data_IF_671281002275
#
_entry.id   IF_671281002275
#
_cell.length_a   1.000
_cell.length_b   1.000
_cell.length_c   1.000
_cell.angle_alpha   90.00
_cell.angle_beta   90.00
_cell.angle_gamma   90.00
#
_symmetry.space_group_name_H-M   'P 1'
#
loop_
_entity.id
_entity.type
_entity.pdbx_description
1 polymer ?
#
# COMPACT_ATOMS: atom_id res chain seq x y z
N UNK A 1 -39.30 51.00 40.32
CA UNK A 1 -39.75 49.68 38.91
C UNK A 1 -37.73 49.20 39.06
N UNK A 2 -37.24 47.90 39.19
CA UNK A 2 -35.62 48.17 39.56
C UNK A 2 -35.13 47.63 38.18
N UNK A 3 -34.41 48.45 38.52
CA UNK A 3 -33.27 48.70 37.07
C UNK A 3 -32.10 47.36 37.17
N UNK A 4 -32.73 46.19 36.98
CA UNK A 4 -31.94 45.07 36.84
C UNK A 4 -32.42 43.85 35.72
N UNK A 5 -33.39 44.38 34.75
CA UNK A 5 -33.15 43.66 33.58
C UNK A 5 -32.07 43.70 32.39
N UNK A 6 -30.88 43.37 32.96
CA UNK A 6 -30.02 43.40 32.10
C UNK A 6 -30.72 42.28 30.54
N UNK A 7 -30.21 42.95 29.40
CA UNK A 7 -31.55 42.43 28.39
C UNK A 7 -31.01 41.44 27.78
N UNK A 8 -31.58 40.54 27.60
CA UNK A 8 -31.55 39.07 27.45
C UNK A 8 -31.78 39.10 26.06
N UNK A 9 -31.92 40.07 25.01
CA UNK A 9 -32.00 40.79 23.55
C UNK A 9 -30.19 40.82 23.38
N UNK A 10 -29.85 41.44 24.58
CA UNK A 10 -27.96 41.94 23.75
C UNK A 10 -27.10 40.58 23.87
N UNK A 11 -27.25 39.62 24.70
CA UNK A 11 -27.20 38.45 24.70
C UNK A 11 -27.53 37.71 23.40
N UNK A 12 -28.60 37.60 23.46
CA UNK A 12 -28.94 36.53 21.49
C UNK A 12 -28.62 37.47 20.43
N UNK A 13 -28.46 38.79 20.77
CA UNK A 13 -27.82 39.18 19.44
C UNK A 13 -26.23 38.87 19.53
N UNK A 14 -25.90 39.12 20.24
CA UNK A 14 -24.23 39.31 20.41
C UNK A 14 -24.43 36.98 20.21
N UNK A 15 -24.98 36.42 20.37
CA UNK A 15 -25.31 35.03 19.87
C UNK A 15 -25.34 35.16 18.58
N UNK A 16 -26.42 35.86 18.23
CA UNK A 16 -26.43 35.70 16.90
C UNK A 16 -25.86 36.17 15.86
N UNK A 17 -24.91 37.20 15.92
CA UNK A 17 -23.86 37.75 15.38
C UNK A 17 -23.10 36.91 15.15
N UNK A 18 -22.30 36.46 16.54
CA UNK A 18 -21.26 35.23 16.57
C UNK A 18 -21.36 34.14 15.52
N UNK A 19 -22.77 33.40 15.34
CA UNK A 19 -23.45 32.66 14.28
C UNK A 19 -23.49 33.11 13.00
N UNK A 20 -24.05 34.26 12.83
CA UNK A 20 -24.13 34.65 11.32
C UNK A 20 -22.13 34.85 10.79
N UNK A 21 -21.57 35.50 12.20
CA UNK A 21 -20.45 35.62 11.64
C UNK A 21 -19.56 34.27 11.09
N UNK A 22 -19.47 33.05 11.80
CA UNK A 22 -18.89 31.57 11.76
C UNK A 22 -19.49 31.37 10.60
N UNK A 23 -21.28 31.30 10.12
CA UNK A 23 -21.67 31.16 8.75
C UNK A 23 -21.29 31.95 7.65
N UNK A 24 -21.13 32.60 7.73
CA UNK A 24 -20.21 33.57 6.24
C UNK A 24 -18.62 33.24 6.66
N UNK A 25 -17.98 33.25 7.74
CA UNK A 25 -16.54 33.45 7.70
C UNK A 25 -16.19 31.73 7.62
N UNK A 26 -16.84 31.28 8.15
CA UNK A 26 -16.56 29.66 7.85
C UNK A 26 -16.17 28.87 6.37
N UNK A 27 -17.48 29.11 5.91
CA UNK A 27 -17.43 28.75 4.21
C UNK A 27 -16.49 29.81 3.14
N UNK A 28 -16.37 31.08 3.89
CA UNK A 28 -15.56 31.95 2.87
C UNK A 28 -14.34 31.44 3.15
N UNK A 29 -13.45 31.27 4.27
CA UNK A 29 -12.38 30.63 4.35
C UNK A 29 -12.26 29.43 4.11
N UNK A 30 -13.37 28.62 3.48
CA UNK A 30 -13.13 27.57 3.05
C UNK A 30 -12.90 27.29 1.70
N UNK A 31 -13.54 28.15 0.94
CA UNK A 31 -13.88 28.58 -0.56
C UNK A 31 -12.20 29.15 -0.95
N UNK A 32 -11.88 30.64 0.08
CA UNK A 32 -10.75 31.18 -0.34
C UNK A 32 -9.34 29.80 -0.08
N UNK A 33 -9.37 29.21 0.61
CA UNK A 33 -8.28 28.16 0.53
C UNK A 33 -8.64 27.06 -0.73
N UNK A 34 -9.57 26.91 -1.27
CA UNK A 34 -9.88 25.93 -1.70
C UNK A 34 -9.27 26.57 -3.34
N UNK A 35 -10.21 27.72 -3.55
CA UNK A 35 -9.66 28.51 -4.99
C UNK A 35 -7.88 29.30 -4.73
N UNK A 36 -7.54 29.02 -3.81
CA UNK A 36 -5.90 29.61 -3.65
C UNK A 36 -5.22 29.02 -3.83
N UNK A 37 -5.57 26.59 -4.07
CA UNK A 37 -4.88 26.02 -4.60
C UNK A 37 -3.93 25.73 -3.64
N UNK A 38 -4.66 25.46 -2.25
CA UNK A 38 -3.57 25.24 -1.27
C UNK A 38 -2.12 26.74 -1.06
N UNK A 39 -2.22 27.97 -1.74
CA UNK A 39 -0.78 28.41 -2.12
C UNK A 39 -0.94 29.38 -0.34
N UNK A 40 -2.04 29.73 0.00
CA UNK A 40 -2.29 29.84 1.43
C UNK A 40 -1.55 29.28 2.51
N UNK A 41 -1.37 27.93 2.15
CA UNK A 41 -0.41 26.72 3.09
C UNK A 41 0.89 26.78 3.28
N UNK A 42 1.28 27.65 1.40
CA UNK A 42 2.47 27.59 1.16
C UNK A 42 3.47 28.91 1.85
N UNK A 43 2.78 29.98 2.47
CA UNK A 43 3.26 31.05 2.89
C UNK A 43 3.92 30.72 4.41
N UNK A 44 3.41 29.33 4.59
CA UNK A 44 4.22 29.13 5.56
C UNK A 44 5.63 28.15 4.62
N UNK A 45 6.69 28.30 5.23
CA UNK A 45 7.97 28.01 5.10
C UNK A 45 8.33 26.51 5.02
N UNK A 46 7.76 26.13 5.84
CA UNK A 46 7.70 24.66 6.55
C UNK A 46 6.53 23.70 5.50
N UNK A 47 6.04 24.55 4.60
CA UNK A 47 4.47 23.81 3.64
C UNK A 47 5.42 23.92 2.61
N UNK A 48 6.32 24.68 1.95
CA UNK A 48 6.99 25.45 0.84
C UNK A 48 7.16 23.64 -0.05
N UNK A 49 7.81 22.78 0.45
CA UNK A 49 8.53 21.94 -0.33
C UNK A 49 7.55 20.89 -0.73
N UNK A 50 6.28 20.12 0.64
CA UNK A 50 5.28 19.93 0.08
C UNK A 50 4.37 20.01 -0.99
N UNK A 51 4.05 21.37 -0.79
CA UNK A 51 3.12 22.35 -1.75
C UNK A 51 3.98 21.79 -3.14
N UNK A 52 5.30 22.18 -3.22
CA UNK A 52 5.83 22.39 -4.74
C UNK A 52 5.80 20.66 -5.11
N UNK A 53 6.12 19.85 -4.59
CA UNK A 53 5.98 18.67 -4.96
C UNK A 53 4.34 18.16 -5.29
N UNK A 54 3.76 18.38 -4.92
CA UNK A 54 1.82 18.51 -4.64
C UNK A 54 1.89 19.08 -6.46
N UNK A 55 2.29 20.07 -6.92
CA UNK A 55 1.88 21.01 -7.80
C UNK A 55 2.97 20.08 -8.76
N UNK A 56 3.54 19.54 -8.68
CA UNK A 56 3.97 18.73 -10.26
C UNK A 56 3.78 17.39 -10.04
N UNK A 57 2.70 16.98 -9.28
CA UNK A 57 2.53 15.51 -8.73
C UNK A 57 1.61 15.04 -10.10
N UNK A 58 1.16 13.61 -9.85
CA UNK A 58 0.00 13.16 -10.82
C UNK A 58 -1.59 13.33 -9.89
N UNK A 59 -1.66 14.24 -8.78
CA UNK A 59 -2.45 15.12 -8.11
C UNK A 59 -3.07 16.02 -8.30
N UNK A 60 -1.62 16.92 -8.74
CA UNK A 60 -1.82 18.70 -8.86
C UNK A 60 -2.81 19.61 -9.05
N UNK A 61 -4.21 18.75 -9.41
CA UNK A 61 -5.25 19.24 -9.78
C UNK A 61 -6.42 18.93 -8.70
N UNK A 62 -5.91 17.83 -7.75
CA UNK A 62 -7.34 17.44 -6.60
C UNK A 62 -6.34 18.50 -5.71
N UNK A 63 -7.63 19.38 -4.67
CA UNK A 63 -7.08 20.09 -3.58
C UNK A 63 -6.63 19.66 -2.49
N UNK A 64 -5.68 20.30 -1.90
CA UNK A 64 -4.89 19.60 -0.77
C UNK A 64 -5.81 19.33 0.72
N UNK A 65 -7.13 20.08 0.54
CA UNK A 65 -8.36 19.52 1.46
C UNK A 65 -8.98 18.55 1.51
N UNK A 66 -8.72 17.89 -0.19
CA UNK A 66 -9.82 16.39 -0.32
C UNK A 66 -8.67 15.24 0.55
N UNK A 67 -7.87 15.64 0.95
CA UNK A 67 -6.65 14.83 1.31
C UNK A 67 -6.18 15.26 2.57
N UNK A 68 -6.01 16.55 3.01
CA UNK A 68 -5.67 16.64 4.23
C UNK A 68 -7.05 17.01 5.12
N UNK A 69 -8.17 17.41 4.92
CA UNK A 69 -9.16 18.26 5.59
C UNK A 69 -8.87 20.01 5.23
N UNK A 70 -10.20 20.53 5.30
CA UNK A 70 -9.98 21.99 5.66
C UNK A 70 -11.33 22.46 7.12
N UNK A 71 -11.13 24.04 6.73
CA UNK A 71 -12.03 24.41 8.01
C UNK A 71 -13.36 23.81 8.31
N UNK A 72 -13.89 23.44 7.44
CA UNK A 72 -15.58 22.72 7.74
C UNK A 72 -14.90 20.78 7.96
N UNK A 73 -14.01 20.33 8.14
CA UNK A 73 -13.86 19.20 8.95
C UNK A 73 -14.35 19.44 10.32
N UNK A 74 -15.38 18.50 10.47
CA UNK A 74 -15.99 18.09 11.82
C UNK A 74 -15.06 17.85 13.16
N UNK A 75 -14.47 17.88 12.81
CA UNK A 75 -13.06 17.02 14.06
C UNK A 75 -12.34 17.44 14.56
N UNK A 76 -12.81 18.04 15.81
CA UNK A 76 -12.12 19.07 16.83
C UNK A 76 -10.63 19.03 17.05
N UNK A 77 -10.72 17.89 16.50
CA UNK A 77 -9.05 17.52 17.16
C UNK A 77 -7.95 17.59 16.17
N UNK A 78 -8.59 18.16 14.58
CA UNK A 78 -7.75 18.64 13.72
C UNK A 78 -7.36 20.30 13.80
N UNK A 79 -8.46 20.50 14.24
CA UNK A 79 -8.71 22.34 14.41
C UNK A 79 -7.74 22.23 15.75
N UNK A 80 -7.71 22.09 16.61
CA UNK A 80 -6.50 22.03 17.95
C UNK A 80 -5.29 21.61 17.03
N UNK A 81 -4.59 20.67 16.07
CA UNK A 81 -3.49 20.40 15.72
C UNK A 81 -3.23 21.92 14.89
N UNK A 82 -4.19 22.02 13.90
CA UNK A 82 -3.71 23.47 13.68
C UNK A 82 -3.01 24.56 14.16
N UNK A 83 -3.82 24.86 15.15
CA UNK A 83 -3.33 26.27 16.23
C UNK A 83 -2.36 25.48 16.55
N UNK A 84 -2.16 24.44 17.47
CA UNK A 84 -0.72 23.79 17.96
C UNK A 84 0.37 24.31 17.02
N UNK A 85 0.66 24.09 16.06
CA UNK A 85 1.43 23.77 14.72
C UNK A 85 1.44 25.24 14.58
N UNK A 86 0.71 26.23 14.49
CA UNK A 86 0.88 27.87 14.17
C UNK A 86 1.27 28.32 15.50
N UNK A 87 1.21 27.88 16.60
CA UNK A 87 2.07 28.48 17.95
C UNK A 87 3.40 27.69 17.96
N UNK A 88 3.42 26.34 17.59
CA UNK A 88 4.72 26.00 17.65
C UNK A 88 5.96 26.97 16.29
N UNK A 89 5.28 27.03 15.46
CA UNK A 89 6.13 28.30 14.32
C UNK A 89 5.79 29.12 15.02
N UNK A 90 5.20 30.12 15.55
CA UNK A 90 5.59 31.27 16.46
C UNK A 90 6.83 31.34 17.29
N UNK A 91 7.10 30.32 17.90
CA UNK A 91 7.44 29.76 19.26
C UNK A 91 8.69 29.66 18.63
N UNK A 92 9.08 29.27 17.40
CA UNK A 92 10.38 28.63 17.09
C UNK A 92 10.27 27.01 17.04
N UNK A 93 9.75 26.51 17.23
CA UNK A 93 9.77 24.80 17.92
C UNK A 93 8.73 23.94 17.33
N UNK A 94 9.78 23.87 15.95
CA UNK A 94 9.26 23.37 14.94
C UNK A 94 10.16 22.10 14.89
N UNK A 95 9.48 20.91 14.40
CA UNK A 95 11.00 19.92 14.51
C UNK A 95 11.46 19.80 12.73
N UNK A 96 12.73 19.34 12.61
CA UNK A 96 13.34 19.54 11.36
C UNK A 96 12.87 18.88 10.19
N UNK A 97 11.93 17.88 10.54
CA UNK A 97 11.00 17.01 10.09
C UNK A 97 9.39 17.01 9.87
N UNK A 98 8.73 17.54 9.14
CA UNK A 98 7.23 17.68 9.31
C UNK A 98 6.94 16.48 8.69
N UNK A 99 6.49 15.81 9.43
CA UNK A 99 5.84 14.57 9.12
C UNK A 99 4.40 14.87 9.56
N UNK A 100 3.70 13.24 8.98
CA UNK A 100 2.40 13.24 8.72
C UNK A 100 2.42 11.94 10.10
N UNK A 101 1.63 12.03 11.35
CA UNK A 101 1.62 11.29 12.57
C UNK A 101 0.48 9.33 11.70
N UNK A 102 0.50 9.00 12.22
CA UNK A 102 -0.43 7.99 12.06
C UNK A 102 -1.98 8.05 12.12
N UNK A 103 -2.56 9.08 13.28
CA UNK A 103 -3.81 9.16 12.57
C UNK A 103 -4.13 9.98 11.59
N UNK A 104 -3.18 10.84 11.30
CA UNK A 104 -3.45 11.36 10.39
C UNK A 104 -3.28 10.54 8.55
N UNK A 105 -2.38 9.59 8.74
CA UNK A 105 -2.61 9.02 7.59
C UNK A 105 -3.19 7.48 7.45
N UNK A 106 -3.92 7.48 8.78
CA UNK A 106 -5.10 6.83 9.02
C UNK A 106 -6.69 7.29 8.74
N UNK A 107 -6.52 8.57 9.43
CA UNK A 107 -7.56 9.26 8.69
C UNK A 107 -7.88 10.09 6.70
N UNK A 108 -6.16 10.04 6.17
CA UNK A 108 -6.32 10.39 5.05
C UNK A 108 -6.49 8.97 4.30
N UNK A 109 -6.20 7.54 4.69
CA UNK A 109 -6.76 6.47 3.78
C UNK A 109 -7.62 6.54 3.51
N UNK A 110 -9.12 6.51 4.22
CA UNK A 110 -10.33 6.55 3.70
C UNK A 110 -10.92 7.26 2.89
N UNK A 111 -9.85 8.80 2.44
CA UNK A 111 -10.46 9.54 1.69
C UNK A 111 -9.63 9.11 0.65
N UNK A 112 -8.73 8.39 0.32
CA UNK A 112 -8.75 8.09 -0.78
C UNK A 112 -9.44 6.96 -1.51
N UNK A 113 -10.47 6.31 -0.92
CA UNK A 113 -11.36 5.50 -1.41
C UNK A 113 -12.33 6.65 -1.83
N UNK A 114 -13.17 8.06 -2.26
CA UNK A 114 -13.84 8.52 -2.66
C UNK A 114 -13.35 8.86 -4.25
N UNK A 115 -11.84 8.67 -4.42
CA UNK A 115 -11.55 8.30 -6.06
C UNK A 115 -11.29 7.25 -6.07
N UNK A 116 -10.50 6.67 -5.52
CA UNK A 116 -10.07 5.21 -5.82
C UNK A 116 -10.86 4.06 -5.17
N UNK A 117 -12.02 3.61 -5.55
CA UNK A 117 -13.56 3.30 -4.87
C UNK A 117 -13.23 1.86 -5.14
N UNK A 118 -12.88 0.94 -6.42
CA UNK A 118 -12.30 -0.38 -6.50
C UNK A 118 -11.03 -0.72 -5.70
N UNK A 119 -9.98 -0.17 -6.09
CA UNK A 119 -8.79 0.19 -5.23
C UNK A 119 -8.88 -0.40 -3.94
N UNK A 120 -9.40 1.00 -2.99
CA UNK A 120 -9.71 0.94 -1.79
C UNK A 120 -10.68 -0.31 -1.22
N UNK A 121 -11.73 -0.90 -1.87
CA UNK A 121 -12.49 -2.09 -1.17
C UNK A 121 -11.61 -2.90 -1.51
N UNK A 122 -10.94 -3.27 -2.65
CA UNK A 122 -10.12 -4.37 -2.89
C UNK A 122 -8.61 -4.27 -1.91
N UNK A 123 -8.69 -3.75 -1.12
CA UNK A 123 -7.11 -3.67 -0.45
C UNK A 123 -8.02 -3.52 1.04
N UNK A 124 -9.20 -2.79 1.41
CA UNK A 124 -9.92 -3.62 2.11
C UNK A 124 -10.55 -4.37 3.05
N UNK A 125 -10.82 -5.49 1.60
CA UNK A 125 -10.94 -6.74 1.76
C UNK A 125 -9.85 -7.71 1.90
N UNK A 126 -8.92 -7.00 1.30
CA UNK A 126 -7.35 -7.96 0.68
C UNK A 126 -6.71 -7.72 2.25
N UNK A 127 -5.69 -9.21 2.47
CA UNK A 127 -4.61 -9.29 3.64
C UNK A 127 -3.68 -8.20 4.27
N UNK A 128 -3.50 -6.95 3.24
CA UNK A 128 -3.18 -5.90 3.78
C UNK A 128 -3.50 -4.95 4.25
N UNK A 129 -5.01 -5.21 4.68
CA UNK A 129 -5.98 -4.04 5.27
C UNK A 129 -5.88 -4.58 7.21
N UNK A 130 -5.01 -5.58 7.22
CA UNK A 130 -4.95 -6.53 8.52
C UNK A 130 -4.58 -5.80 9.51
N UNK A 131 -5.39 -5.43 10.78
CA UNK A 131 -5.15 -4.56 12.05
C UNK A 131 -3.99 -5.00 12.70
N UNK A 132 -4.36 -3.87 13.58
CA UNK A 132 -3.06 -3.65 14.47
C UNK A 132 -3.10 -5.02 15.79
N UNK A 133 -4.51 -5.21 15.44
CA UNK A 133 -4.66 -6.15 16.38
C UNK A 133 -4.64 -7.97 16.12
N UNK A 134 -5.13 -8.22 14.92
CA UNK A 134 -4.71 -8.97 13.89
C UNK A 134 -3.57 -9.34 13.63
N UNK A 135 -2.48 -8.48 13.56
CA UNK A 135 -1.08 -8.97 13.84
C UNK A 135 -0.12 -8.92 14.73
N UNK A 136 -0.45 -7.53 15.81
CA UNK A 136 0.43 -8.12 16.94
C UNK A 136 -0.29 -8.68 18.42
N UNK A 137 -1.68 -8.89 18.07
CA UNK A 137 -1.90 -9.82 19.12
C UNK A 137 -2.10 -11.65 18.85
N UNK A 138 -1.47 -11.70 17.82
CA UNK A 138 -1.52 -13.16 17.05
C UNK A 138 -0.64 -13.97 17.98
N UNK A 139 -1.89 -14.52 18.74
CA UNK A 139 -1.10 -16.08 19.66
C UNK A 139 -0.05 -16.82 19.20
N UNK A 140 -0.98 -17.48 18.06
CA UNK A 140 0.10 -18.20 17.26
C UNK A 140 1.69 -17.88 16.84
N UNK A 141 1.40 -17.01 16.02
CA UNK A 141 2.81 -16.10 16.02
C UNK A 141 3.29 -15.99 17.34
N UNK A 142 2.97 -15.37 18.07
CA UNK A 142 3.82 -14.36 18.90
C UNK A 142 3.95 -15.11 20.30
N UNK A 143 3.91 -16.39 20.42
CA UNK A 143 4.35 -17.38 20.75
C UNK A 143 5.87 -18.69 20.30
N UNK A 144 5.81 -17.90 18.99
CA UNK A 144 7.14 -17.95 18.35
C UNK A 144 8.25 -17.18 18.24
N UNK A 145 7.33 -16.22 17.77
CA UNK A 145 8.66 -14.88 17.91
C UNK A 145 7.89 -13.84 18.53
N UNK A 146 8.89 -13.42 19.57
CA UNK A 146 8.38 -11.84 20.07
C UNK A 146 8.00 -10.77 19.86
N UNK A 147 7.14 -10.08 19.39
CA UNK A 147 6.77 -8.79 19.15
C UNK A 147 8.10 -7.62 18.96
N UNK A 148 8.82 -7.57 18.07
CA UNK A 148 9.77 -6.33 18.26
C UNK A 148 9.76 -5.66 17.33
N UNK A 149 10.75 -4.01 17.35
CA UNK A 149 10.70 -2.89 16.80
C UNK A 149 11.23 -3.17 14.87
N UNK A 150 11.44 -4.29 13.93
CA UNK A 150 11.28 -4.72 13.24
C UNK A 150 10.52 -5.05 12.28
N UNK A 151 9.12 -5.50 13.13
CA UNK A 151 8.06 -5.27 12.85
C UNK A 151 7.15 -4.70 12.21
N UNK A 152 7.78 -3.20 12.85
CA UNK A 152 7.53 -1.98 12.46
C UNK A 152 7.63 -1.56 11.20
N UNK A 153 8.87 -2.44 10.34
CA UNK A 153 8.98 -2.02 9.19
C UNK A 153 8.18 -2.54 7.91
N UNK A 154 6.93 -2.94 8.73
CA UNK A 154 6.24 -3.52 7.38
C UNK A 154 4.89 -3.19 8.09
N UNK A 155 4.61 -3.51 8.84
CA UNK A 155 3.12 -4.11 9.89
C UNK A 155 3.28 -2.34 11.13
N UNK A 156 2.50 -1.59 9.76
CA UNK A 156 2.46 0.14 11.32
C UNK A 156 3.49 0.85 11.25
N UNK A 157 4.08 0.85 9.56
CA UNK A 157 5.11 1.58 8.81
C UNK A 157 5.23 3.32 9.30
N UNK A 158 3.76 3.72 9.64
CA UNK A 158 3.33 4.89 9.76
C UNK A 158 3.45 5.19 11.42
N UNK A 159 3.49 3.88 12.76
CA UNK A 159 3.50 3.78 13.48
C UNK A 159 4.46 4.87 14.76
N UNK A 160 4.19 6.18 15.48
CA UNK A 160 4.76 7.39 15.98
C UNK A 160 5.33 6.70 17.42
N UNK A 161 5.80 5.76 17.71
CA UNK A 161 6.78 5.13 18.54
C UNK A 161 7.65 3.73 18.08
N UNK A 162 8.32 3.34 19.27
CA UNK A 162 8.52 1.41 19.13
C UNK A 162 7.87 0.44 19.81
N UNK A 163 7.84 -0.29 19.33
CA UNK A 163 6.81 -1.62 19.54
C UNK A 163 6.89 -1.80 21.36
N UNK A 164 7.48 -1.37 21.99
CA UNK A 164 6.98 -1.11 23.29
C UNK A 164 5.98 -0.39 23.64
N UNK A 165 5.93 0.97 22.61
CA UNK A 165 4.67 1.79 22.94
C UNK A 165 3.34 1.62 22.49
N UNK A 166 3.68 0.39 21.44
CA UNK A 166 2.53 -0.42 20.81
C UNK A 166 1.99 -1.61 21.44
N UNK A 167 2.88 -2.48 21.98
CA UNK A 167 2.36 -3.81 22.33
C UNK A 167 2.85 -4.13 23.84
N UNK A 168 1.94 -4.89 25.00
CA UNK A 168 2.83 -5.62 25.54
C UNK A 168 2.42 -6.87 26.18
N UNK A 169 2.58 -7.82 26.94
CA UNK A 169 4.42 -7.84 26.94
C UNK A 169 5.35 -7.76 25.75
N UNK A 170 6.65 -7.78 26.02
CA UNK A 170 7.49 -7.82 24.55
C UNK A 170 8.25 -9.30 24.86
N UNK A 171 7.40 -10.59 25.50
CA UNK A 171 7.92 -11.79 25.14
C UNK A 171 6.91 -12.86 24.30
N UNK A 172 7.05 -14.06 24.66
CA UNK A 172 6.42 -15.09 23.99
C UNK A 172 5.33 -15.94 24.81
N UNK A 173 5.15 -15.28 26.10
CA UNK A 173 4.37 -16.18 27.02
C UNK A 173 2.60 -14.98 26.71
N UNK A 174 2.79 -13.79 26.68
CA UNK A 174 1.60 -12.76 26.65
C UNK A 174 1.02 -13.11 27.97
N UNK A 175 0.22 -12.51 28.02
CA UNK A 175 -1.43 -12.26 27.15
C UNK A 175 -1.04 -10.83 26.55
N UNK A 176 -0.90 -10.74 25.65
CA UNK A 176 -0.61 -9.26 24.72
C UNK A 176 -1.73 -8.69 24.65
N UNK A 177 -1.69 -7.31 24.71
CA UNK A 177 -2.84 -6.01 24.38
C UNK A 177 -1.94 -4.88 24.16
N UNK A 178 -2.51 -4.22 23.02
CA UNK A 178 -2.27 -3.01 23.02
C UNK A 178 -2.43 -1.72 24.13
N UNK A 179 -1.62 -0.71 23.92
CA UNK A 179 -1.34 0.13 25.07
C UNK A 179 -2.33 1.15 24.72
N UNK A 180 -2.65 1.18 23.83
CA UNK A 180 -3.88 2.53 22.63
C UNK A 180 -4.42 1.22 22.06
N UNK A 181 -5.67 1.40 22.84
CA UNK A 181 -7.32 0.33 22.39
C UNK A 181 -7.71 1.26 21.08
N UNK A 182 -7.30 2.09 20.71
CA UNK A 182 -8.16 2.86 19.58
C UNK A 182 -7.09 2.39 18.51
N UNK A 183 -6.30 1.68 18.37
CA UNK A 183 -5.51 0.99 17.48
C UNK A 183 -5.88 -0.16 16.54
N UNK A 184 -6.88 -0.52 17.47
CA UNK A 184 -6.88 -2.23 17.57
C UNK A 184 -7.39 -2.52 16.34
N UNK A 185 -8.48 -1.77 15.30
CA UNK A 185 -9.14 -1.81 14.55
C UNK A 185 -8.60 -1.16 13.54
N UNK A 186 -7.50 -0.64 13.45
CA UNK A 186 -6.91 0.66 12.42
C UNK A 186 -5.77 -0.81 11.92
N UNK A 187 -5.60 -0.26 10.35
CA UNK A 187 -4.70 -0.94 9.50
C UNK A 187 -3.58 -1.08 9.57
N UNK A 188 -2.69 -1.97 9.32
CA UNK A 188 -1.31 -1.84 9.77
C UNK A 188 -0.35 -1.48 8.40
N UNK A 189 -1.43 -1.84 7.46
CA UNK A 189 -0.42 -0.94 6.28
C UNK A 189 -1.20 -0.24 5.29
N UNK A 190 -1.71 0.90 5.34
CA UNK A 190 -2.22 1.71 4.98
C UNK A 190 -1.56 2.39 3.54
N UNK A 191 -2.34 2.52 2.32
CA UNK A 191 -1.88 3.03 1.22
C UNK A 191 -0.74 3.59 0.86
N UNK A 192 -0.50 4.99 1.80
CA UNK A 192 1.29 5.61 1.92
C UNK A 192 1.85 4.56 2.20
N UNK A 193 1.96 3.26 2.56
CA UNK A 193 3.07 2.21 2.96
C UNK A 193 3.82 2.04 1.64
N UNK A 194 3.03 2.10 0.47
CA UNK A 194 3.22 1.54 -0.98
C UNK A 194 3.29 2.60 -2.10
N UNK A 195 2.63 3.99 -1.44
CA UNK A 195 2.50 4.79 -2.48
C UNK A 195 2.86 5.98 -1.76
N UNK A 196 3.60 6.83 -2.91
CA UNK A 196 4.27 8.53 -2.47
C UNK A 196 3.19 9.52 -3.33
N UNK A 197 2.45 10.16 -2.20
CA UNK A 197 1.72 11.78 -3.60
C UNK A 197 2.44 12.54 -3.08
N UNK A 198 3.12 13.51 -2.46
CA UNK A 198 4.20 14.75 -2.54
C UNK A 198 5.13 13.91 -3.98
N UNK A 199 5.29 13.65 -4.83
CA UNK A 199 6.43 13.29 -5.98
C UNK A 199 5.92 14.03 -7.12
N UNK A 200 7.05 14.84 -8.27
CA UNK A 200 6.83 14.17 -9.47
C UNK A 200 6.15 13.39 -10.15
N UNK A 201 5.38 13.88 -10.77
CA UNK A 201 4.14 12.48 -11.61
C UNK A 201 3.88 12.91 -12.81
N UNK A 202 2.89 12.80 -13.75
CA UNK A 202 2.36 13.01 -15.07
C UNK A 202 0.93 12.68 -14.86
N UNK A 203 -0.16 13.65 -15.31
CA UNK A 203 -1.04 13.29 -15.44
C UNK A 203 -1.64 11.97 -16.42
N UNK A 204 -3.28 11.41 -16.32
CA UNK A 204 -3.24 9.84 -16.68
C UNK A 204 -3.92 11.26 -17.77
N UNK A 205 -3.71 11.11 -18.71
CA UNK A 205 -4.43 11.66 -19.93
C UNK A 205 -4.77 10.95 -21.21
N UNK A 206 -5.70 11.10 -21.44
CA UNK A 206 -6.64 9.89 -22.41
C UNK A 206 -5.06 10.77 -23.87
N UNK A 207 -5.18 9.54 -24.59
CA UNK A 207 -3.96 10.01 -25.96
C UNK A 207 -5.03 10.31 -27.36
N UNK A 208 -4.84 11.74 -27.50
CA UNK A 208 -6.30 12.10 -28.70
C UNK A 208 -5.60 11.07 -29.86
N UNK A 209 -4.67 10.53 -30.18
CA UNK A 209 -4.46 9.47 -31.22
C UNK A 209 -4.72 7.99 -30.92
N UNK A 210 -4.75 7.17 -31.31
CA UNK A 210 -4.50 5.88 -30.68
C UNK A 210 -3.35 5.49 -30.79
N UNK A 211 -2.83 5.25 -29.51
CA UNK A 211 -0.83 4.96 -29.07
C UNK A 211 -0.14 3.53 -30.35
N UNK A 212 0.11 3.87 -30.91
CA UNK A 212 0.67 2.96 -31.78
C UNK A 212 2.01 2.31 -30.67
N UNK A 213 1.93 2.25 -29.33
CA UNK A 213 2.52 1.82 -28.55
C UNK A 213 2.64 0.28 -28.40
N UNK A 214 3.54 -0.68 -28.77
CA UNK A 214 3.71 -1.79 -28.05
C UNK A 214 3.66 -2.13 -26.67
N UNK A 215 3.26 -3.33 -26.32
CA UNK A 215 3.26 -3.80 -24.95
C UNK A 215 4.35 -3.71 -24.37
N UNK A 216 5.72 -3.78 -25.07
CA UNK A 216 7.18 -3.42 -24.52
C UNK A 216 7.26 -2.24 -23.62
N UNK A 217 6.60 -1.47 -24.58
CA UNK A 217 6.98 0.09 -24.12
C UNK A 217 6.12 0.87 -23.32
N UNK A 218 4.90 -0.01 -22.59
CA UNK A 218 3.98 -0.08 -22.04
C UNK A 218 4.62 0.57 -20.76
N UNK A 219 4.06 1.57 -20.03
CA UNK A 219 4.71 1.62 -18.64
C UNK A 219 4.42 0.26 -17.75
N UNK A 220 4.61 0.30 -17.08
CA UNK A 220 4.18 -1.04 -16.06
C UNK A 220 3.84 -0.60 -14.74
N UNK A 221 4.22 0.18 -14.24
CA UNK A 221 3.97 1.53 -12.97
C UNK A 221 3.93 2.49 -13.26
N UNK A 222 3.19 3.43 -12.26
CA UNK A 222 3.34 4.80 -12.60
C UNK A 222 4.23 5.29 -11.21
N UNK A 223 4.90 6.15 -11.28
CA UNK A 223 5.99 7.23 -10.13
C UNK A 223 5.33 7.16 -8.72
N UNK A 224 3.82 7.11 -8.49
CA UNK A 224 3.79 7.05 -7.31
C UNK A 224 3.96 5.66 -6.34
N UNK A 225 3.79 4.85 -7.03
CA UNK A 225 4.37 3.35 -6.18
C UNK A 225 6.01 3.80 -5.72
N UNK A 226 5.55 3.26 -4.21
CA UNK A 226 7.24 3.51 -3.51
C UNK A 226 7.01 3.18 -2.08
N UNK A 227 8.18 2.22 -1.04
CA UNK A 227 7.99 2.23 -0.40
C UNK A 227 8.15 3.50 0.89
N UNK A 228 7.45 3.33 1.46
CA UNK A 228 7.68 4.03 2.83
C UNK A 228 8.55 3.67 3.68
N UNK A 229 9.71 3.52 3.70
CA UNK A 229 10.84 3.62 4.41
C UNK A 229 11.07 3.87 6.23
N UNK A 230 10.36 3.21 7.31
CA UNK A 230 10.09 4.18 8.44
C UNK A 230 11.43 4.58 9.04
N UNK A 231 12.54 4.04 8.86
CA UNK A 231 14.36 4.32 9.42
C UNK A 231 14.42 5.98 8.72
N UNK A 232 13.96 5.80 7.69
CA UNK A 232 14.52 7.41 6.88
C UNK A 232 13.17 8.27 7.05
N UNK A 233 12.09 8.18 7.30
CA UNK A 233 11.16 8.51 7.38
C UNK A 233 10.47 9.42 5.89
N UNK A 234 10.80 8.38 4.54
CA UNK A 234 11.22 8.62 3.72
C UNK A 234 10.88 7.57 2.75
N UNK A 235 10.09 7.88 0.96
CA UNK A 235 10.19 6.81 0.46
C UNK A 235 11.30 6.38 -0.73
N UNK A 236 10.96 5.24 -0.60
CA UNK A 236 11.91 4.72 -2.16
C UNK A 236 11.30 4.15 -2.74
N UNK A 237 11.12 4.90 -4.31
CA UNK A 237 10.83 4.23 -5.64
C UNK A 237 10.84 2.97 -5.87
N UNK A 238 9.66 2.29 -6.63
CA UNK A 238 10.02 1.29 -7.08
C UNK A 238 11.26 0.82 -7.64
N UNK A 239 10.99 1.33 -8.86
CA UNK A 239 12.13 1.66 -9.77
C UNK A 239 14.10 1.62 -8.96
N UNK A 240 13.75 1.78 -7.65
CA UNK A 240 14.97 2.19 -7.19
C UNK A 240 15.79 0.70 -6.01
N UNK A 241 14.26 -0.04 -5.68
CA UNK A 241 14.17 -0.76 -5.27
C UNK A 241 15.28 -2.56 -5.19
N UNK A 242 15.68 -2.71 -4.99
CA UNK A 242 16.49 -3.93 -5.70
C UNK A 242 15.90 -5.25 -5.61
N UNK A 243 15.84 -5.84 -6.40
CA UNK A 243 15.34 -7.36 -6.62
C UNK A 243 16.78 -8.40 -5.96
N UNK A 244 16.47 -9.39 -4.96
CA UNK A 244 17.02 -9.55 -4.52
C UNK A 244 17.58 -10.98 -4.95
N UNK A 245 18.64 -11.19 -4.57
CA UNK A 245 19.29 -12.78 -5.23
C UNK A 245 19.34 -13.72 -3.93
N UNK A 246 18.71 -14.77 -4.24
CA UNK A 246 18.33 -15.86 -2.94
C UNK A 246 18.54 -17.21 -3.90
N UNK A 247 18.93 -18.39 -2.88
CA UNK A 247 19.11 -19.58 -2.86
C UNK A 247 17.99 -20.29 -2.13
N UNK A 248 18.10 -21.64 -2.45
CA UNK A 248 17.20 -22.53 -3.04
C UNK A 248 18.88 -24.12 -1.85
N UNK A 249 18.74 -24.22 -1.04
CA UNK A 249 20.15 -24.43 -0.76
C UNK A 249 21.16 -23.64 -0.80
N UNK A 250 22.39 -24.18 -1.50
CA UNK A 250 22.99 -22.99 -2.42
C UNK A 250 23.33 -23.20 -3.83
N UNK A 251 21.54 -23.33 -4.17
CA UNK A 251 21.90 -23.55 -5.37
C UNK A 251 20.92 -21.59 -5.89
N UNK A 252 21.66 -20.72 -6.73
CA UNK A 252 20.56 -19.92 -7.03
C UNK A 252 19.68 -20.14 -7.58
N UNK A 253 18.62 -19.33 -7.39
CA UNK A 253 17.17 -19.44 -8.01
C UNK A 253 17.35 -18.32 -9.04
N UNK A 254 16.44 -18.37 -9.85
CA UNK A 254 15.73 -17.21 -11.07
C UNK A 254 14.59 -16.57 -10.58
N UNK A 255 14.86 -15.44 -10.17
CA UNK A 255 13.43 -14.58 -9.82
C UNK A 255 13.23 -14.34 -11.29
N UNK A 256 11.71 -13.57 -11.09
CA UNK A 256 11.49 -12.77 -12.06
C UNK A 256 11.85 -11.23 -12.19
N UNK A 257 12.28 -10.54 -13.27
CA UNK A 257 12.87 -9.36 -13.95
C UNK A 257 11.64 -8.42 -13.64
N UNK A 258 10.74 -8.81 -13.05
CA UNK A 258 9.32 -7.60 -12.83
C UNK A 258 9.47 -6.84 -11.29
N UNK A 259 10.48 -5.85 -11.89
CA UNK A 259 11.08 -4.79 -10.73
C UNK A 259 9.56 -4.24 -9.96
N UNK A 260 7.89 -4.32 -10.13
CA UNK A 260 7.04 -4.52 -9.20
C UNK A 260 7.40 -5.22 -8.09
N UNK A 261 7.75 -6.58 -8.08
CA UNK A 261 7.59 -6.86 -7.13
C UNK A 261 9.12 -6.79 -6.03
N UNK A 262 9.26 -6.32 -6.50
CA UNK A 262 11.09 -5.78 -5.72
C UNK A 262 10.46 -4.93 -3.89
N UNK A 263 8.91 -3.94 -4.15
CA UNK A 263 8.20 -3.47 -3.38
C UNK A 263 7.57 -5.06 -2.50
N UNK A 264 7.14 -5.79 -2.97
CA UNK A 264 6.74 -7.13 -2.42
C UNK A 264 8.12 -7.62 -1.35
N UNK A 265 9.10 -7.68 -1.55
CA UNK A 265 10.53 -8.24 -1.25
C UNK A 265 10.88 -7.49 0.26
N UNK A 266 10.14 -6.28 0.30
CA UNK A 266 10.52 -5.35 1.20
C UNK A 266 10.12 -5.86 2.31
N UNK A 267 8.88 -7.08 2.34
CA UNK A 267 8.14 -7.15 3.70
C UNK A 267 8.13 -8.72 3.53
N UNK A 268 7.91 -9.56 2.54
CA UNK A 268 7.91 -10.87 2.02
C UNK A 268 9.11 -11.57 1.46
N UNK A 269 10.35 -11.70 2.44
CA UNK A 269 11.37 -11.97 2.22
C UNK A 269 12.20 -12.71 2.55
N UNK A 270 13.30 -13.76 2.50
CA UNK A 270 14.16 -14.80 3.21
C UNK A 270 14.65 -13.57 4.22
N UNK A 271 15.13 -14.27 5.39
CA UNK A 271 16.12 -13.83 6.26
C UNK A 271 17.22 -13.42 5.43
N UNK A 272 17.77 -12.75 6.63
CA UNK A 272 19.43 -12.52 5.85
C UNK A 272 19.88 -13.26 5.14
N UNK A 273 19.84 -15.16 5.36
CA UNK A 273 20.90 -15.85 4.68
C UNK A 273 20.63 -16.11 3.26
N UNK A 274 19.48 -15.06 2.90
CA UNK A 274 18.73 -15.18 1.33
C UNK A 274 18.72 -16.32 0.99
N UNK A 275 18.13 -17.76 1.81
CA UNK A 275 17.99 -18.65 1.90
C UNK A 275 16.58 -18.93 1.57
N UNK A 276 15.73 -19.25 0.93
CA UNK A 276 14.31 -19.30 0.42
C UNK A 276 13.51 -20.00 1.43
N UNK A 277 12.03 -19.89 1.62
CA UNK A 277 11.35 -20.59 2.40
C UNK A 277 11.60 -20.06 4.28
N UNK A 278 12.85 -19.52 4.30
CA UNK A 278 13.00 -18.97 5.52
C UNK A 278 12.21 -17.57 5.80
N UNK A 279 11.68 -17.04 7.13
CA UNK A 279 10.57 -15.79 7.38
C UNK A 279 9.86 -15.89 7.00
N UNK A 280 9.09 -14.58 6.66
CA UNK A 280 7.73 -14.56 5.78
C UNK A 280 8.25 -14.49 4.18
N UNK A 281 9.03 -14.86 3.58
CA UNK A 281 9.29 -15.63 2.43
C UNK A 281 8.41 -16.22 1.52
N UNK A 282 7.77 -15.63 0.48
CA UNK A 282 6.92 -15.78 -0.61
C UNK A 282 7.50 -16.35 -1.41
N UNK A 283 8.94 -16.78 -1.95
CA UNK A 283 9.28 -16.53 -3.30
C UNK A 283 9.29 -18.43 -4.16
N UNK A 284 8.94 -17.64 -4.93
CA UNK A 284 8.43 -19.01 -5.85
C UNK A 284 9.79 -19.19 -6.47
N UNK A 285 9.80 -21.38 -5.77
CA UNK A 285 10.57 -21.85 -6.50
C UNK A 285 9.95 -23.70 -7.11
N UNK A 286 10.62 -24.50 -7.35
CA UNK A 286 9.58 -25.80 -8.18
C UNK A 286 9.06 -25.30 -9.18
N UNK A 287 7.99 -25.64 -8.98
CA UNK A 287 7.08 -25.46 -10.45
C UNK A 287 7.08 -23.94 -11.18
N UNK A 288 7.41 -23.35 -10.14
CA UNK A 288 6.59 -21.90 -10.05
C UNK A 288 8.25 -21.08 -9.95
N UNK A 289 8.77 -21.54 -10.11
CA UNK A 289 10.57 -20.76 -10.00
C UNK A 289 10.72 -19.79 -10.99
N UNK A 290 10.44 -18.29 -10.98
CA UNK A 290 10.81 -17.66 -12.01
C UNK A 290 9.44 -16.43 -12.40
N UNK A 291 8.39 -16.83 -11.63
CA UNK A 291 7.48 -16.18 -11.82
C UNK A 291 7.14 -14.90 -10.87
N UNK A 292 6.82 -14.17 -11.31
CA UNK A 292 6.75 -12.80 -10.43
C UNK A 292 5.21 -13.32 -10.22
N UNK A 293 5.31 -12.68 -8.59
CA UNK A 293 4.02 -12.01 -7.83
C UNK A 293 2.92 -12.15 -8.43
N UNK A 294 3.45 -10.64 -9.55
CA UNK A 294 2.08 -10.76 -10.01
C UNK A 294 1.51 -11.28 -11.18
N UNK A 295 2.10 -12.38 -11.37
CA UNK A 295 1.70 -13.81 -11.95
C UNK A 295 0.02 -14.69 -11.39
N UNK A 296 0.49 -14.52 -10.22
CA UNK A 296 -0.83 -15.20 -9.10
C UNK A 296 -1.21 -13.97 -8.31
N UNK A 297 -0.90 -13.35 -8.25
CA UNK A 297 -1.43 -11.84 -7.25
C UNK A 297 -1.99 -10.76 -8.18
N UNK A 298 -2.88 -10.45 -7.93
CA UNK A 298 -3.63 -9.48 -8.88
C UNK A 298 -4.42 -8.66 -7.52
N UNK A 299 -3.69 -7.39 -8.29
CA UNK A 299 -4.59 -5.98 -7.66
C UNK A 299 -3.86 -5.58 -6.48
N UNK A 300 -4.94 -4.98 -5.35
CA UNK A 300 -4.86 -4.24 -4.22
C UNK A 300 -4.96 -5.72 -3.48
N UNK A 301 -6.28 -6.17 -3.77
CA UNK A 301 -6.51 -7.23 -3.03
C UNK A 301 -5.74 -8.79 -2.73
N UNK A 302 -4.82 -8.54 -3.82
CA UNK A 302 -3.77 -9.25 -3.68
C UNK A 302 -4.48 -10.88 -3.82
N UNK A 303 -5.95 -10.86 -4.76
CA UNK A 303 -6.33 -11.78 -5.30
C UNK A 303 -5.92 -13.11 -6.37
N UNK A 304 -6.08 -14.68 -6.09
CA UNK A 304 -5.32 -15.44 -6.63
C UNK A 304 -6.23 -16.81 -7.45
N UNK A 305 -7.47 -16.17 -7.12
CA UNK A 305 -8.45 -17.13 -7.98
C UNK A 305 -8.10 -17.07 -9.47
N UNK A 306 -8.09 -16.71 -10.26
CA UNK A 306 -8.14 -16.61 -11.89
C UNK A 306 -6.64 -16.72 -12.08
N UNK A 307 -6.09 -17.15 -11.47
CA UNK A 307 -4.48 -17.21 -11.65
C UNK A 307 -4.11 -18.33 -12.45
N UNK A 308 -4.53 -19.51 -11.94
CA UNK A 308 -4.05 -20.96 -12.53
C UNK A 308 -4.29 -20.94 -13.85
N UNK A 309 -5.35 -20.25 -14.17
CA UNK A 309 -6.51 -20.54 -15.82
C UNK A 309 -5.37 -19.90 -16.61
N UNK A 310 -4.59 -19.20 -15.92
CA UNK A 310 -3.97 -18.22 -17.08
C UNK A 310 -2.68 -19.03 -17.48
N UNK A 311 -2.08 -20.14 -16.86
CA UNK A 311 -0.59 -20.91 -17.10
C UNK A 311 -1.39 -22.42 -17.49
N UNK A 312 -2.44 -22.33 -16.71
CA UNK A 312 -3.48 -24.08 -16.65
C UNK A 312 -4.22 -24.64 -17.64
N UNK A 313 -4.60 -25.24 -18.37
CA UNK A 313 -3.54 -26.32 -18.50
C UNK A 313 -1.93 -26.25 -19.38
N UNK A 314 -2.61 -24.76 -20.20
CA UNK A 314 -1.75 -24.70 -21.12
C UNK A 314 0.06 -24.87 -21.18
N UNK A 315 0.60 -24.39 -20.15
CA UNK A 315 2.00 -24.06 -19.76
C UNK A 315 2.28 -26.13 -19.03
N UNK A 316 1.21 -26.50 -18.64
CA UNK A 316 1.29 -27.76 -17.45
C UNK A 316 1.70 -28.94 -18.44
N UNK A 317 2.34 -30.22 -18.39
CA UNK A 317 2.24 -31.08 -18.94
C UNK A 317 1.65 -32.03 -18.03
N UNK A 318 0.85 -31.92 -16.96
CA UNK A 318 0.33 -32.92 -15.90
C UNK A 318 -0.74 -33.35 -15.97
N UNK A 319 -1.93 -32.59 -17.17
CA UNK A 319 -3.10 -32.17 -17.44
C UNK A 319 -3.97 -32.84 -16.17
N UNK A 320 -3.72 -32.35 -15.10
CA UNK A 320 -4.50 -32.48 -13.51
C UNK A 320 -4.91 -30.63 -13.46
N UNK A 321 -6.30 -30.75 -13.02
CA UNK A 321 -7.02 -29.68 -12.42
C UNK A 321 -6.30 -29.58 -10.98
N UNK A 322 -4.69 -28.28 -11.31
CA UNK A 322 -4.17 -28.01 -10.45
C UNK A 322 -4.80 -27.05 -9.16
N UNK A 323 -6.09 -26.63 -9.40
CA UNK A 323 -6.87 -25.96 -8.51
C UNK A 323 -7.45 -26.84 -7.33
N UNK A 324 -7.46 -28.31 -7.60
CA UNK A 324 -7.88 -28.87 -6.31
C UNK A 324 -6.73 -30.08 -6.00
N UNK A 325 -5.58 -29.59 -6.30
CA UNK A 325 -4.54 -30.14 -5.85
C UNK A 325 -4.09 -29.75 -3.98
N UNK A 326 -3.83 -30.49 -3.71
CA UNK A 326 -3.36 -30.31 -2.37
C UNK A 326 -2.14 -29.47 -2.11
N UNK A 327 -2.29 -28.19 -2.05
CA UNK A 327 -1.71 -27.21 -2.01
C UNK A 327 -2.35 -26.01 -1.08
N UNK A 328 -1.35 -25.02 -0.46
CA UNK A 328 -1.96 -24.04 0.27
C UNK A 328 -2.98 -23.04 -0.54
N UNK A 329 -2.76 -22.88 -2.13
CA UNK A 329 -3.92 -22.46 -2.82
C UNK A 329 -5.36 -22.90 -2.41
N UNK A 330 -5.64 -24.14 -2.12
CA UNK A 330 -6.78 -25.08 -1.96
C UNK A 330 -7.09 -25.08 -0.77
N UNK A 331 -6.25 -24.81 0.74
CA UNK A 331 -6.36 -25.27 1.82
C UNK A 331 -5.13 -24.54 2.74
N UNK A 332 -5.36 -23.00 3.08
CA UNK A 332 -3.80 -23.36 3.82
C UNK A 332 -3.75 -23.85 5.04
N UNK A 333 -4.28 -24.83 5.55
CA UNK A 333 -3.32 -26.22 5.98
C UNK A 333 -2.91 -26.97 5.68
N UNK A 334 -2.64 -26.79 4.21
CA UNK A 334 -1.97 -27.67 3.17
C UNK A 334 -0.46 -28.07 3.28
N UNK A 335 0.14 -28.86 3.63
CA UNK A 335 1.25 -29.36 3.57
C UNK A 335 2.31 -28.55 2.51
N UNK A 336 1.66 -28.27 1.37
CA UNK A 336 2.71 -28.24 0.12
C UNK A 336 2.15 -26.57 -0.05
N UNK A 337 2.97 -25.87 0.39
CA UNK A 337 3.15 -24.26 0.14
C UNK A 337 3.10 -24.30 -1.84
N UNK A 338 2.21 -23.94 -1.70
CA UNK A 338 1.93 -23.21 -3.46
C UNK A 338 3.35 -23.11 -4.38
N UNK A 339 4.08 -21.77 -3.36
CA UNK A 339 5.01 -21.17 -3.63
C UNK A 339 6.37 -22.21 -3.93
N UNK A 340 6.12 -22.69 -3.24
CA UNK A 340 7.12 -23.73 -3.04
C UNK A 340 7.21 -25.61 -3.96
N UNK A 341 6.36 -25.48 -4.25
CA UNK A 341 5.98 -27.01 -4.66
C UNK A 341 6.28 -27.21 -5.69
N UNK A 342 6.73 -28.34 -6.03
CA UNK A 342 7.63 -29.46 -6.65
C UNK A 342 6.91 -30.24 -7.26
N UNK A 343 7.34 -30.77 -8.66
CA UNK A 343 6.47 -32.04 -8.99
C UNK A 343 6.21 -33.15 -8.62
N UNK A 344 7.14 -33.60 -7.40
CA UNK A 344 7.15 -34.66 -6.14
C UNK A 344 6.11 -34.63 -5.34
N UNK A 345 5.81 -33.31 -4.83
CA UNK A 345 4.94 -33.20 -4.25
C UNK A 345 3.44 -33.08 -4.83
N UNK A 346 3.20 -33.43 -6.00
CA UNK A 346 1.87 -33.57 -6.65
C UNK A 346 1.95 -34.86 -7.30
N UNK A 347 2.82 -35.24 -7.72
CA UNK A 347 3.07 -36.71 -8.33
C UNK A 347 4.02 -37.84 -7.21
N UNK A 348 3.21 -38.21 -5.71
CA UNK A 348 3.85 -39.16 -5.18
C UNK A 348 3.80 -40.57 -5.74
N UNK A 349 3.54 -41.40 -6.98
CA UNK A 349 3.31 -42.20 -7.91
C UNK A 349 4.85 -41.62 -8.63
N UNK A 350 4.91 -40.85 -8.78
CA UNK A 350 6.22 -40.72 -9.67
C UNK A 350 5.72 -39.63 -11.26
N UNK A 351 6.66 -38.72 -11.41
CA UNK A 351 6.36 -37.54 -12.10
C UNK A 351 6.12 -37.88 -13.48
N UNK A 352 5.15 -37.56 -14.11
CA UNK A 352 5.05 -37.66 -15.36
C UNK A 352 5.95 -37.15 -16.56
N UNK A 353 6.26 -38.39 -17.32
CA UNK A 353 7.24 -38.08 -18.32
C UNK A 353 6.62 -36.69 -19.53
N UNK A 354 7.68 -35.65 -19.56
CA UNK A 354 6.87 -34.60 -20.87
C UNK A 354 6.33 -35.38 -22.05
N UNK A 355 5.14 -35.39 -22.33
CA UNK A 355 5.01 -35.81 -23.10
C UNK A 355 5.97 -34.83 -24.56
N UNK A 356 6.10 -35.02 -25.32
CA UNK A 356 6.42 -34.81 -27.09
C UNK A 356 5.51 -34.24 -27.59
N UNK A 357 5.45 -33.44 -27.59
CA UNK A 357 5.03 -32.03 -28.50
C UNK A 357 5.48 -32.25 -29.49
N UNK A 358 4.92 -33.23 -30.62
CA UNK A 358 5.46 -32.84 -31.87
C UNK A 358 5.67 -31.78 -32.70
N UNK A 359 6.92 -30.93 -32.33
CA UNK A 359 7.33 -29.50 -33.29
C UNK A 359 7.29 -30.12 -34.45
N UNK A 360 5.99 -30.17 -35.10
CA UNK A 360 5.54 -29.76 -36.35
C UNK A 360 4.43 -29.55 -36.53
N UNK A 361 4.81 -27.98 -36.54
CA UNK A 361 4.02 -26.98 -37.55
C UNK A 361 4.30 -25.30 -37.55
N UNK A 362 5.63 -25.22 -38.14
CA UNK A 362 6.21 -24.19 -38.68
C UNK A 362 7.68 -24.24 -39.46
N UNK A 363 7.05 -25.15 -40.68
CA UNK A 363 7.86 -24.92 -41.62
C UNK A 363 7.18 -23.96 -43.14
N UNK A 364 5.65 -24.67 -43.36
CA UNK A 364 5.31 -24.11 -44.13
C UNK A 364 4.18 -22.90 -44.50
N UNK A 365 4.95 -22.00 -44.05
CA UNK A 365 4.73 -20.36 -44.49
C UNK A 365 5.65 -19.94 -45.30
N UNK A 366 6.80 -20.53 -45.97
CA UNK A 366 8.19 -19.85 -46.61
C UNK A 366 7.88 -20.40 -48.31
N UNK A 367 6.81 -20.86 -48.66
CA UNK A 367 6.25 -21.35 -50.25
C UNK A 367 5.46 -20.60 -50.42
N UNK A 368 4.82 -19.70 -50.10
CA UNK A 368 3.43 -18.58 -51.10
C UNK A 368 4.34 -17.73 -51.48
N UNK A 369 5.78 -17.36 -52.25
CA UNK A 369 6.51 -16.20 -52.51
C UNK A 369 7.09 -16.60 -53.76
N UNK A 370 6.52 -16.51 -54.97
CA UNK A 370 6.83 -17.25 -56.19
C UNK A 370 5.63 -17.45 -57.40
N UNK A 371 5.83 -16.51 -58.34
CA UNK A 371 4.70 -16.84 -59.80
C UNK A 371 3.84 -16.43 -59.99
N UNK A 372 3.43 -15.11 -60.87
CA UNK A 372 2.08 -14.83 -61.29
C UNK A 372 2.17 -13.10 -61.73
N UNK A 373 2.51 -13.04 -63.15
CA UNK A 373 2.83 -12.14 -63.58
C UNK A 373 2.45 -10.65 -63.46
#
# INVERSE_FOLDING_TARGET
MNADQKPWYRRFSVVLLVLVVAVVLLPSASIYYQYSGGRSCARCHEIWQPYADWHTSTHRNVPCSDCHGDVLTLDAGFHLKNISRLIAHLRGKIPEQVRLKTDDVQRMGSRCGKCHQQEYADWAAGPHAATFKEIFLNTTHNHQQPPMDDCLRCHGSYFNGSIRDLVTPLDTQGPWRLLDPKLAEQPVMPCLACHQMHRQGTLLVRSVEKPANPGLSQEIFRPSLALFDRRELDYVAVGRLPLPAMHDGDRPIRISPDIRQALCYQCHAPLATMKVGSGDDHTAIGVHEGLSCFACHQGHGLRTRASCATCHPQLSNCGLDVETMDTTFKSSKSPHNVHFVKCIDCHTKGVPKKKAHAVAARQDARSFAGSGD
#
